data_IF_872383750179
#
_entry.id   IF_872383750179
#
_cell.length_a   1.000
_cell.length_b   1.000
_cell.length_c   1.000
_cell.angle_alpha   90.00
_cell.angle_beta   90.00
_cell.angle_gamma   90.00
#
_symmetry.space_group_name_H-M   'P 1'
#
loop_
_entity.id
_entity.type
_entity.pdbx_description
1 polymer ?
#
# COMPACT_ATOMS: atom_id res chain seq x y z
N UNK A 1 -52.33 -30.67 -84.28
CA UNK A 1 -52.67 -29.88 -86.16
C UNK A 1 -52.12 -31.28 -86.41
N UNK A 2 -52.62 -31.76 -87.63
CA UNK A 2 -53.13 -32.66 -88.49
C UNK A 2 -51.46 -33.71 -88.81
N UNK A 3 -51.59 -34.92 -88.98
CA UNK A 3 -51.42 -35.86 -89.32
C UNK A 3 -51.69 -37.33 -89.70
N UNK A 4 -52.69 -38.12 -89.72
CA UNK A 4 -53.18 -38.85 -90.45
C UNK A 4 -52.80 -39.16 -91.30
N UNK A 5 -51.63 -39.38 -91.59
CA UNK A 5 -51.32 -40.24 -93.44
C UNK A 5 -52.11 -41.70 -93.55
N UNK A 6 -53.10 -42.06 -93.77
CA UNK A 6 -53.87 -43.35 -94.07
C UNK A 6 -52.18 -43.73 -95.30
N UNK A 7 -51.89 -44.39 -95.19
CA UNK A 7 -51.28 -45.51 -95.79
C UNK A 7 -51.72 -46.50 -96.72
N UNK A 8 -52.10 -46.07 -98.30
CA UNK A 8 -53.10 -47.04 -98.73
C UNK A 8 -52.24 -48.49 -99.55
N UNK A 9 -53.01 -49.24 -98.92
CA UNK A 9 -52.39 -50.62 -99.08
C UNK A 9 -52.87 -50.76 -100.42
N UNK A 10 -52.70 -50.71 -101.23
CA UNK A 10 -52.90 -51.76 -102.82
C UNK A 10 -52.27 -52.95 -103.15
N UNK A 11 -53.28 -53.65 -102.66
CA UNK A 11 -53.39 -55.08 -102.92
C UNK A 11 -53.33 -55.60 -104.45
N UNK A 12 -52.32 -55.82 -105.09
CA UNK A 12 -52.79 -56.03 -106.04
C UNK A 12 -52.55 -57.42 -106.14
N UNK A 13 -53.63 -58.30 -106.63
CA UNK A 13 -53.72 -59.93 -106.48
C UNK A 13 -52.69 -60.51 -107.46
N UNK A 14 -51.60 -61.13 -107.09
CA UNK A 14 -50.65 -62.00 -107.86
C UNK A 14 -51.62 -63.08 -108.49
N UNK A 15 -51.23 -63.38 -109.92
CA UNK A 15 -51.73 -64.48 -110.21
C UNK A 15 -51.75 -66.06 -109.93
N UNK A 16 -51.21 -66.22 -108.61
CA UNK A 16 -50.72 -67.75 -108.84
C UNK A 16 -51.61 -68.45 -107.74
N UNK A 17 -52.93 -68.32 -107.73
CA UNK A 17 -53.64 -69.24 -106.79
C UNK A 17 -54.35 -70.22 -107.69
N UNK A 18 -54.06 -70.69 -108.21
CA UNK A 18 -54.76 -71.69 -109.27
C UNK A 18 -54.22 -72.84 -109.28
N UNK A 19 -52.70 -73.02 -108.82
CA UNK A 19 -51.97 -74.68 -109.06
C UNK A 19 -51.52 -74.87 -107.47
N UNK A 20 -51.89 -75.79 -106.99
CA UNK A 20 -51.22 -76.42 -105.61
C UNK A 20 -50.19 -76.00 -104.98
N UNK A 21 -49.26 -75.99 -106.27
CA UNK A 21 -47.84 -75.35 -105.77
C UNK A 21 -47.55 -73.92 -105.50
N UNK A 22 -48.52 -73.28 -106.06
CA UNK A 22 -48.17 -71.75 -105.87
C UNK A 22 -49.01 -71.45 -104.26
N UNK A 23 -50.29 -72.33 -104.02
CA UNK A 23 -50.71 -72.00 -102.21
C UNK A 23 -49.63 -72.77 -101.55
N UNK A 24 -49.14 -73.54 -102.10
CA UNK A 24 -47.59 -73.98 -100.91
C UNK A 24 -46.80 -73.17 -101.05
N UNK A 25 -46.42 -72.45 -101.45
CA UNK A 25 -45.16 -71.15 -102.00
C UNK A 25 -46.04 -69.63 -100.91
N UNK A 26 -46.83 -69.83 -101.23
CA UNK A 26 -48.01 -68.78 -100.42
C UNK A 26 -48.03 -68.81 -99.00
N UNK A 27 -47.91 -70.26 -99.01
CA UNK A 27 -48.16 -71.21 -97.49
C UNK A 27 -46.91 -70.45 -96.73
N UNK A 28 -45.66 -71.02 -97.67
CA UNK A 28 -44.23 -71.04 -96.58
C UNK A 28 -44.26 -69.49 -96.60
N UNK A 29 -44.46 -68.69 -98.15
CA UNK A 29 -44.25 -67.13 -97.24
C UNK A 29 -45.00 -66.51 -96.79
N UNK A 30 -45.84 -66.97 -95.91
CA UNK A 30 -47.01 -66.24 -95.25
C UNK A 30 -46.64 -66.81 -93.46
N UNK A 31 -45.54 -68.31 -93.86
CA UNK A 31 -45.26 -69.12 -92.64
C UNK A 31 -44.18 -68.12 -92.10
N UNK A 32 -43.05 -68.11 -92.80
CA UNK A 32 -41.54 -67.17 -92.89
C UNK A 32 -41.95 -65.73 -92.13
N UNK A 33 -42.93 -65.02 -93.05
CA UNK A 33 -43.20 -63.83 -92.47
C UNK A 33 -44.11 -63.93 -91.16
N UNK A 34 -44.25 -64.88 -90.69
CA UNK A 34 -45.40 -65.66 -89.24
C UNK A 34 -44.09 -65.26 -88.00
N UNK A 35 -43.04 -66.08 -88.76
CA UNK A 35 -41.79 -66.65 -88.03
C UNK A 35 -40.88 -65.24 -87.52
N UNK A 36 -40.67 -64.54 -89.03
CA UNK A 36 -40.33 -63.44 -88.76
C UNK A 36 -40.46 -62.21 -87.78
N UNK A 37 -42.21 -62.10 -87.88
CA UNK A 37 -42.33 -61.38 -86.97
C UNK A 37 -42.75 -61.88 -85.37
N UNK A 38 -42.86 -63.13 -85.58
CA UNK A 38 -41.99 -63.87 -83.76
C UNK A 38 -40.93 -63.00 -83.18
N UNK A 39 -40.11 -63.57 -83.96
CA UNK A 39 -38.67 -63.18 -83.94
C UNK A 39 -38.72 -61.64 -83.33
N UNK A 40 -39.40 -60.76 -84.34
CA UNK A 40 -39.16 -59.08 -83.76
C UNK A 40 -39.86 -58.74 -82.86
N UNK A 41 -40.93 -59.36 -82.51
CA UNK A 41 -42.06 -59.45 -81.34
C UNK A 41 -41.28 -59.90 -79.84
N UNK A 42 -40.42 -61.46 -79.92
CA UNK A 42 -39.63 -61.00 -78.97
C UNK A 42 -38.51 -60.51 -78.67
N UNK A 43 -38.15 -59.72 -79.76
CA UNK A 43 -36.95 -58.79 -79.79
C UNK A 43 -37.34 -57.67 -79.23
N UNK A 44 -38.40 -56.98 -79.52
CA UNK A 44 -39.32 -56.16 -78.86
C UNK A 44 -39.56 -56.05 -77.71
N UNK A 45 -39.96 -57.26 -77.10
CA UNK A 45 -40.80 -57.84 -75.65
C UNK A 45 -39.02 -57.69 -74.44
N UNK A 46 -37.93 -57.80 -75.37
CA UNK A 46 -36.79 -58.04 -74.33
C UNK A 46 -36.11 -56.67 -74.48
N UNK A 47 -36.47 -56.04 -75.49
CA UNK A 47 -35.55 -54.52 -75.59
C UNK A 47 -36.55 -53.62 -74.96
N UNK A 48 -38.02 -53.72 -74.72
CA UNK A 48 -38.91 -52.85 -73.71
C UNK A 48 -38.40 -53.27 -72.42
N UNK A 49 -38.32 -54.89 -71.67
CA UNK A 49 -37.96 -55.06 -70.64
C UNK A 49 -37.02 -54.73 -69.93
N UNK A 50 -35.91 -54.52 -70.58
CA UNK A 50 -34.71 -53.73 -70.42
C UNK A 50 -34.50 -52.78 -70.13
N UNK A 51 -35.24 -51.98 -70.91
CA UNK A 51 -35.69 -50.25 -70.68
C UNK A 51 -36.37 -50.35 -69.85
N UNK A 52 -37.47 -51.01 -69.45
CA UNK A 52 -37.89 -50.91 -68.04
C UNK A 52 -36.86 -51.06 -66.57
N UNK A 53 -36.27 -51.90 -66.99
CA UNK A 53 -35.13 -52.55 -65.98
C UNK A 53 -34.36 -51.28 -65.95
N UNK A 54 -33.66 -50.80 -67.05
CA UNK A 54 -32.81 -49.59 -66.80
C UNK A 54 -33.24 -48.05 -65.96
N UNK A 55 -34.96 -48.11 -66.91
CA UNK A 55 -35.36 -47.04 -66.28
C UNK A 55 -35.64 -46.96 -64.55
N UNK A 56 -36.08 -48.57 -63.95
CA UNK A 56 -36.26 -48.60 -62.71
C UNK A 56 -34.88 -48.59 -61.88
N UNK A 57 -33.75 -49.10 -62.39
CA UNK A 57 -32.39 -48.71 -61.58
C UNK A 57 -32.31 -47.58 -61.78
N UNK A 58 -32.21 -46.10 -62.48
CA UNK A 58 -32.32 -45.28 -62.93
C UNK A 58 -32.86 -44.68 -61.65
N UNK A 59 -34.20 -44.40 -61.79
CA UNK A 59 -34.97 -44.01 -60.64
C UNK A 59 -34.57 -44.54 -59.16
N UNK A 60 -34.45 -45.49 -58.61
CA UNK A 60 -33.67 -45.87 -57.61
C UNK A 60 -32.72 -45.12 -56.99
N UNK A 61 -31.30 -45.48 -57.89
CA UNK A 61 -30.50 -44.80 -58.08
C UNK A 61 -30.64 -43.28 -57.70
N UNK A 62 -31.57 -42.36 -58.63
CA UNK A 62 -31.58 -40.98 -58.23
C UNK A 62 -32.65 -40.92 -56.84
N UNK A 63 -33.48 -42.04 -56.48
CA UNK A 63 -33.83 -41.87 -54.67
C UNK A 63 -32.69 -41.75 -53.82
N UNK A 64 -31.75 -43.09 -53.92
CA UNK A 64 -30.87 -43.14 -53.14
C UNK A 64 -29.67 -41.80 -53.35
N UNK A 65 -29.34 -41.12 -54.02
CA UNK A 65 -28.69 -40.30 -53.99
C UNK A 65 -28.93 -38.77 -53.75
N UNK A 66 -30.77 -38.67 -53.39
CA UNK A 66 -31.40 -37.69 -53.19
C UNK A 66 -31.43 -37.96 -51.64
N UNK A 67 -31.70 -39.06 -51.14
CA UNK A 67 -31.57 -39.30 -49.67
C UNK A 67 -29.98 -39.08 -49.07
N UNK A 68 -29.37 -39.35 -49.93
CA UNK A 68 -27.94 -39.23 -49.37
C UNK A 68 -27.49 -37.64 -49.17
N UNK A 69 -27.90 -36.46 -50.50
CA UNK A 69 -27.83 -35.50 -50.52
C UNK A 69 -28.58 -34.77 -49.48
N UNK A 70 -29.98 -35.34 -49.05
CA UNK A 70 -30.55 -34.40 -48.04
C UNK A 70 -29.41 -35.08 -46.74
N UNK A 71 -29.14 -35.73 -46.81
CA UNK A 71 -28.36 -36.45 -45.25
C UNK A 71 -27.60 -35.73 -44.71
N UNK A 72 -26.59 -35.54 -46.30
CA UNK A 72 -25.31 -34.37 -46.00
C UNK A 72 -25.49 -33.16 -45.82
N UNK A 73 -26.58 -32.35 -46.27
CA UNK A 73 -27.00 -30.87 -46.17
C UNK A 73 -27.31 -30.84 -44.70
N UNK A 74 -28.47 -31.38 -43.84
CA UNK A 74 -28.88 -31.41 -42.59
C UNK A 74 -27.47 -31.61 -41.44
N UNK A 75 -26.99 -32.61 -42.07
CA UNK A 75 -25.25 -32.65 -41.41
C UNK A 75 -24.83 -31.58 -41.20
N UNK A 76 -24.00 -31.38 -42.55
CA UNK A 76 -23.52 -29.94 -42.51
C UNK A 76 -23.71 -28.91 -42.21
N UNK A 77 -25.22 -28.60 -42.02
CA UNK A 77 -26.39 -27.30 -41.39
C UNK A 77 -26.00 -27.70 -39.64
N UNK A 78 -26.10 -28.65 -39.22
CA UNK A 78 -25.89 -29.09 -37.84
C UNK A 78 -24.48 -28.92 -37.66
N UNK A 79 -23.49 -28.70 -38.02
CA UNK A 79 -22.32 -28.95 -37.65
C UNK A 79 -21.65 -27.12 -37.39
N UNK A 80 -22.15 -26.81 -39.21
CA UNK A 80 -22.13 -25.21 -39.17
C UNK A 80 -22.82 -24.85 -37.82
N UNK A 81 -24.21 -25.04 -37.19
CA UNK A 81 -24.87 -24.23 -36.09
C UNK A 81 -24.34 -24.78 -35.26
N UNK A 82 -23.69 -26.11 -34.69
CA UNK A 82 -22.90 -26.31 -33.52
C UNK A 82 -21.29 -25.56 -33.71
N UNK A 83 -20.30 -25.01 -34.51
CA UNK A 83 -19.73 -24.60 -34.90
C UNK A 83 -20.00 -23.18 -34.31
N UNK A 84 -21.03 -22.61 -34.32
CA UNK A 84 -21.13 -21.42 -34.31
C UNK A 84 -21.79 -20.96 -33.07
N UNK A 85 -22.08 -21.86 -32.34
CA UNK A 85 -22.58 -21.92 -31.16
C UNK A 85 -21.41 -21.81 -30.25
N UNK A 86 -20.28 -22.70 -30.58
CA UNK A 86 -19.07 -22.50 -30.17
C UNK A 86 -17.90 -21.57 -29.96
N UNK A 87 -18.00 -20.71 -31.53
CA UNK A 87 -17.58 -19.42 -31.73
C UNK A 87 -18.19 -18.50 -30.89
N UNK A 88 -19.32 -18.19 -30.50
CA UNK A 88 -20.55 -17.13 -30.25
C UNK A 88 -19.84 -17.31 -28.27
N UNK A 89 -19.58 -18.79 -28.04
CA UNK A 89 -19.22 -18.97 -26.41
C UNK A 89 -18.04 -18.29 -26.34
N UNK A 90 -17.21 -18.69 -26.87
CA UNK A 90 -15.42 -18.41 -26.74
C UNK A 90 -15.54 -16.86 -27.26
N UNK A 91 -15.79 -16.24 -27.87
CA UNK A 91 -16.40 -14.74 -27.79
C UNK A 91 -16.88 -14.37 -26.76
N UNK A 92 -17.63 -14.44 -26.03
CA UNK A 92 -18.22 -14.39 -24.74
C UNK A 92 -17.10 -14.07 -23.93
N UNK A 93 -16.13 -15.66 -23.91
CA UNK A 93 -15.26 -15.53 -23.21
C UNK A 93 -13.98 -14.91 -22.96
N UNK A 94 -13.89 -14.64 -24.76
CA UNK A 94 -12.78 -13.14 -24.76
C UNK A 94 -13.18 -11.88 -24.15
N UNK A 95 -14.53 -11.28 -23.93
CA UNK A 95 -14.78 -10.32 -23.84
C UNK A 95 -14.86 -10.40 -22.15
N UNK A 96 -15.30 -11.26 -21.20
CA UNK A 96 -15.00 -11.32 -19.86
C UNK A 96 -13.62 -11.49 -19.35
N UNK A 97 -12.71 -12.42 -20.59
CA UNK A 97 -11.23 -12.12 -19.90
C UNK A 97 -10.88 -10.41 -20.17
N UNK A 98 -11.08 -10.26 -21.59
CA UNK A 98 -10.64 -8.82 -21.45
C UNK A 98 -11.07 -7.71 -20.65
N UNK A 99 -12.08 -7.68 -19.89
CA UNK A 99 -12.72 -6.92 -18.94
C UNK A 99 -12.25 -7.39 -17.80
N UNK A 100 -11.51 -8.59 -17.18
CA UNK A 100 -10.71 -8.89 -16.06
C UNK A 100 -9.22 -8.53 -16.40
N UNK A 101 -9.04 -8.67 -17.29
CA UNK A 101 -7.27 -8.02 -17.73
C UNK A 101 -7.58 -6.13 -17.51
N UNK A 102 -8.65 -5.72 -18.03
CA UNK A 102 -8.55 -4.22 -17.95
C UNK A 102 -9.26 -3.85 -16.32
N UNK A 103 -9.49 -4.65 -15.38
CA UNK A 103 -9.73 -4.39 -13.99
C UNK A 103 -7.97 -4.60 -13.48
N UNK A 104 -7.94 -5.69 -13.35
CA UNK A 104 -6.56 -5.86 -12.56
C UNK A 104 -5.60 -5.06 -13.65
N UNK A 105 -5.49 -4.73 -14.58
CA UNK A 105 -4.33 -3.51 -15.23
C UNK A 105 -4.59 -2.08 -14.20
N UNK A 106 -5.65 -1.77 -13.75
CA UNK A 106 -6.60 -0.79 -13.05
C UNK A 106 -5.68 -0.76 -11.72
N UNK A 107 -5.85 -1.91 -11.30
CA UNK A 107 -5.66 -2.15 -9.62
C UNK A 107 -4.34 -2.33 -9.51
N UNK A 108 -3.32 -2.57 -10.52
CA UNK A 108 -2.06 -2.69 -10.59
C UNK A 108 -1.44 -1.18 -10.85
N UNK A 109 -2.12 -0.08 -11.97
CA UNK A 109 -1.76 1.23 -11.63
C UNK A 109 -2.05 1.97 -10.29
N UNK A 110 -3.44 1.28 -9.71
CA UNK A 110 -3.13 2.17 -8.43
C UNK A 110 -2.24 1.79 -7.22
N UNK A 111 -2.04 0.65 -7.13
CA UNK A 111 -0.73 0.05 -6.27
C UNK A 111 0.23 0.43 -6.68
N UNK A 112 1.25 0.95 -8.08
CA UNK A 112 1.72 1.24 -8.34
C UNK A 112 2.28 3.11 -7.82
N UNK A 113 1.39 3.33 -8.27
CA UNK A 113 0.90 5.12 -7.92
C UNK A 113 1.20 5.21 -6.30
N UNK A 114 0.25 4.37 -5.37
CA UNK A 114 0.52 4.17 -4.20
C UNK A 114 2.17 3.92 -3.77
N UNK A 115 2.70 3.13 -4.53
CA UNK A 115 4.27 2.62 -4.11
C UNK A 115 5.12 3.59 -4.44
N UNK A 116 4.94 4.75 -5.69
CA UNK A 116 5.77 5.81 -5.94
C UNK A 116 5.64 6.59 -4.99
N UNK A 117 4.53 6.75 -4.04
CA UNK A 117 4.36 7.89 -2.98
C UNK A 117 5.06 7.41 -1.71
N UNK A 118 4.71 6.04 -1.61
CA UNK A 118 5.29 5.14 -0.28
C UNK A 118 6.80 5.78 -0.18
N UNK A 119 7.61 5.72 -1.71
CA UNK A 119 8.97 5.41 -2.00
C UNK A 119 9.63 6.96 -1.83
N UNK A 120 8.57 7.73 -2.67
CA UNK A 120 9.05 9.45 -2.18
C UNK A 120 8.87 9.67 -0.88
N UNK A 121 8.38 9.21 0.01
CA UNK A 121 7.91 9.57 1.15
C UNK A 121 9.36 8.76 2.14
N UNK A 122 9.62 7.69 1.45
CA UNK A 122 10.18 7.02 1.76
C UNK A 122 12.54 7.35 1.98
N UNK A 123 12.00 8.22 0.28
CA UNK A 123 13.75 8.74 0.19
C UNK A 123 13.18 10.05 0.82
N UNK A 124 12.32 10.80 0.81
CA UNK A 124 12.76 12.04 1.98
C UNK A 124 12.94 11.76 3.53
N UNK A 125 12.59 10.52 4.12
CA UNK A 125 13.39 9.86 5.48
C UNK A 125 14.46 9.57 5.23
N UNK A 126 15.12 9.69 4.36
CA UNK A 126 16.86 9.61 4.13
C UNK A 126 17.37 10.79 4.19
N UNK A 127 16.84 11.95 4.38
CA UNK A 127 16.89 13.25 4.23
C UNK A 127 16.63 14.34 5.98
N UNK A 128 16.62 12.91 6.50
CA UNK A 128 16.05 13.62 8.08
C UNK A 128 17.46 14.82 8.49
N UNK A 129 17.38 15.60 9.43
CA UNK A 129 18.38 16.62 9.81
C UNK A 129 19.73 16.58 10.33
N UNK A 130 20.69 16.49 9.87
CA UNK A 130 22.08 16.69 10.36
C UNK A 130 22.31 16.89 11.93
N UNK A 131 21.94 16.06 13.12
CA UNK A 131 22.71 15.76 14.55
C UNK A 131 24.10 15.20 14.13
N UNK A 132 25.18 16.14 14.81
CA UNK A 132 26.05 15.66 14.37
C UNK A 132 26.12 14.68 14.94
N UNK A 133 26.49 13.48 14.35
CA UNK A 133 26.75 11.99 15.33
C UNK A 133 28.61 11.67 14.86
N UNK A 134 29.01 11.65 16.36
CA UNK A 134 30.19 11.37 17.05
C UNK A 134 29.92 9.86 16.98
N UNK A 135 30.55 9.13 15.84
CA UNK A 135 30.81 7.70 15.87
C UNK A 135 31.68 7.23 16.62
N UNK A 136 31.39 6.85 18.23
CA UNK A 136 32.66 5.92 19.20
C UNK A 136 31.79 4.84 19.32
N UNK A 137 32.22 4.38 17.88
CA UNK A 137 32.14 2.50 17.80
C UNK A 137 32.66 1.55 18.10
N UNK A 138 31.08 0.77 17.93
CA UNK A 138 31.40 -0.77 18.63
C UNK A 138 30.55 -1.82 17.89
N UNK A 139 30.98 -1.26 16.49
CA UNK A 139 29.63 -2.23 15.78
C UNK A 139 29.30 -3.49 16.00
N UNK A 140 28.08 -3.54 16.65
CA UNK A 140 27.73 -5.14 16.98
C UNK A 140 25.69 -4.87 16.08
N UNK A 141 26.02 -5.93 14.78
CA UNK A 141 24.99 -6.00 14.24
C UNK A 141 23.60 -5.27 14.24
N UNK A 142 23.16 -5.10 12.97
CA UNK A 142 21.79 -4.52 12.24
C UNK A 142 20.30 -5.36 12.37
N UNK A 143 20.04 -4.90 13.63
CA UNK A 143 19.07 -4.25 14.45
C UNK A 143 18.87 -3.30 14.28
N UNK A 144 18.98 -2.39 13.33
CA UNK A 144 19.34 -0.77 13.75
C UNK A 144 17.83 -0.03 14.25
N UNK A 145 17.48 -0.29 15.17
CA UNK A 145 16.39 0.19 16.08
C UNK A 145 16.83 1.23 16.53
N UNK A 146 17.10 3.01 15.07
CA UNK A 146 17.66 4.03 16.07
C UNK A 146 16.92 4.63 17.00
N UNK A 147 17.61 4.25 18.07
CA UNK A 147 17.76 4.76 19.18
C UNK A 147 17.24 6.41 19.83
N UNK A 148 16.19 7.04 19.30
CA UNK A 148 15.89 8.70 19.93
C UNK A 148 16.46 9.01 20.88
N UNK A 149 17.80 9.94 21.17
CA UNK A 149 17.77 10.57 22.31
C UNK A 149 16.99 11.30 22.78
N UNK A 150 15.79 11.19 22.99
CA UNK A 150 14.55 11.98 23.88
C UNK A 150 15.15 12.89 25.39
N UNK A 151 15.55 13.60 25.22
CA UNK A 151 15.17 14.48 26.36
C UNK A 151 14.34 14.59 27.17
N UNK A 152 13.68 13.77 27.67
CA UNK A 152 12.59 13.38 28.74
C UNK A 152 12.73 14.05 30.17
N UNK A 153 11.48 15.19 30.20
CA UNK A 153 11.23 15.63 31.34
C UNK A 153 9.77 15.25 32.08
N UNK A 154 10.19 14.60 33.13
CA UNK A 154 8.80 14.01 33.53
C UNK A 154 8.72 14.65 34.54
N UNK A 155 7.39 15.66 34.50
CA UNK A 155 6.66 16.13 36.29
C UNK A 155 5.94 15.02 36.86
N UNK A 156 6.27 15.35 38.21
CA UNK A 156 6.06 14.06 39.13
C UNK A 156 5.37 15.29 40.22
N UNK A 157 4.15 14.94 40.55
CA UNK A 157 3.70 15.94 41.67
C UNK A 157 4.00 15.22 42.89
N UNK A 158 4.09 16.32 43.94
CA UNK A 158 4.35 15.99 45.12
C UNK A 158 2.97 16.43 46.49
N UNK A 159 2.38 15.84 47.39
CA UNK A 159 1.68 15.85 47.99
C UNK A 159 2.64 17.54 49.30
N UNK A 160 1.52 18.18 49.99
CA UNK A 160 1.70 18.51 50.74
C UNK A 160 2.57 17.77 52.07
N UNK A 161 4.27 18.52 52.56
CA UNK A 161 4.51 18.13 53.75
C UNK A 161 5.54 16.77 53.43
N UNK A 162 5.75 16.65 51.72
CA UNK A 162 6.48 15.53 51.70
C UNK A 162 8.15 16.47 50.93
N UNK A 163 9.10 15.92 50.88
CA UNK A 163 10.34 16.25 50.14
C UNK A 163 11.01 15.22 49.60
N UNK A 164 11.56 15.39 48.30
CA UNK A 164 12.59 14.54 47.40
C UNK A 164 13.86 14.54 47.76
N UNK A 165 14.90 13.69 48.20
CA UNK A 165 16.32 13.81 48.05
C UNK A 165 16.33 13.32 46.93
N UNK A 166 17.50 13.29 45.91
CA UNK A 166 18.19 13.18 44.69
C UNK A 166 19.66 13.10 45.46
N UNK A 167 20.19 11.11 45.20
CA UNK A 167 21.80 11.12 45.87
C UNK A 167 22.86 11.49 44.93
N UNK A 168 23.87 11.59 45.25
CA UNK A 168 24.46 11.16 43.62
C UNK A 168 24.93 9.52 43.47
N UNK A 169 25.12 9.02 44.80
CA UNK A 169 24.80 7.56 45.07
C UNK A 169 23.69 6.87 44.99
N UNK A 170 23.13 5.47 44.48
CA UNK A 170 22.15 4.75 43.95
C UNK A 170 22.09 3.90 45.20
N UNK A 171 23.60 3.85 45.91
CA UNK A 171 23.47 2.92 47.26
C UNK A 171 23.44 3.45 48.34
N UNK A 172 23.53 4.93 48.45
CA UNK A 172 23.09 5.45 49.55
C UNK A 172 21.19 5.41 49.78
N UNK A 173 20.59 5.93 48.25
CA UNK A 173 19.37 6.02 48.53
C UNK A 173 18.56 4.63 48.72
N UNK A 174 19.34 3.51 48.30
CA UNK A 174 18.80 2.54 48.69
C UNK A 174 19.10 2.02 50.13
N UNK A 175 19.91 2.13 50.86
CA UNK A 175 20.22 2.33 52.15
C UNK A 175 19.55 3.10 52.98
N UNK A 176 18.40 3.74 52.80
CA UNK A 176 17.69 5.11 53.13
C UNK A 176 16.37 4.56 53.13
N UNK A 177 16.01 3.68 52.09
CA UNK A 177 14.99 3.02 51.58
C UNK A 177 14.80 2.02 52.61
N UNK A 178 15.83 1.03 52.95
CA UNK A 178 16.11 0.18 53.51
C UNK A 178 15.31 0.27 55.24
N UNK A 179 16.01 1.33 55.85
CA UNK A 179 15.70 1.99 57.04
C UNK A 179 14.44 2.51 57.60
N UNK A 180 13.56 2.96 56.32
CA UNK A 180 12.44 3.46 56.14
C UNK A 180 11.69 4.44 57.04
N UNK A 181 12.47 4.80 58.15
CA UNK A 181 11.89 5.47 59.31
C UNK A 181 13.47 6.90 59.42
N UNK A 182 13.38 7.77 59.50
CA UNK A 182 14.75 8.52 60.06
C UNK A 182 14.10 9.41 60.58
N UNK A 183 14.66 9.29 62.09
CA UNK A 183 14.57 10.37 63.14
C UNK A 183 15.27 11.84 63.05
N UNK A 184 14.78 12.66 62.76
CA UNK A 184 15.43 14.56 62.33
C UNK A 184 15.47 14.93 63.22
N UNK A 185 16.87 15.21 63.66
CA UNK A 185 16.80 16.92 65.00
C UNK A 185 17.04 18.12 63.76
N UNK A 186 15.87 18.55 64.71
CA UNK A 186 15.85 19.77 63.93
C UNK A 186 16.07 21.09 64.72
N UNK A 187 17.71 20.58 65.31
CA UNK A 187 17.89 21.66 66.55
C UNK A 187 17.96 21.00 67.64
N UNK A 188 18.23 21.86 68.77
CA UNK A 188 18.50 21.76 70.16
C UNK A 188 17.68 20.42 70.81
N UNK A 189 16.02 21.31 70.71
CA UNK A 189 14.78 20.74 71.29
C UNK A 189 13.67 20.03 69.88
N UNK A 190 13.91 20.52 68.50
CA UNK A 190 13.08 19.61 68.13
C UNK A 190 13.19 18.51 66.84
N UNK A 191 12.43 17.22 67.05
CA UNK A 191 12.49 16.14 66.52
C UNK A 191 11.52 15.80 66.18
N UNK A 192 11.63 15.26 64.33
CA UNK A 192 10.60 14.62 63.80
C UNK A 192 10.82 13.41 62.83
N UNK A 193 9.68 12.64 62.88
CA UNK A 193 10.12 11.39 62.28
C UNK A 193 9.79 11.46 60.87
N UNK A 194 10.52 11.08 59.75
CA UNK A 194 10.15 10.98 58.58
C UNK A 194 9.84 9.77 58.04
N UNK A 195 9.18 9.27 56.76
CA UNK A 195 9.20 8.14 56.24
C UNK A 195 9.38 8.48 55.06
N UNK A 196 10.69 7.60 54.87
CA UNK A 196 11.32 7.07 52.95
C UNK A 196 10.43 6.07 52.41
N UNK A 197 10.21 6.37 51.07
CA UNK A 197 9.14 5.95 50.63
C UNK A 197 10.21 6.30 48.64
N UNK A 198 10.12 4.75 48.05
CA UNK A 198 10.68 4.95 46.82
C UNK A 198 10.06 5.89 45.91
N UNK A 199 10.58 6.43 44.80
CA UNK A 199 9.69 7.78 44.34
C UNK A 199 9.36 6.14 42.67
N UNK A 200 8.50 6.12 42.30
CA UNK A 200 7.88 5.70 41.40
C UNK A 200 7.49 6.95 40.05
N UNK A 201 8.36 6.46 38.52
CA UNK A 201 7.70 7.32 37.52
C UNK A 201 7.48 6.85 36.54
N UNK A 202 6.41 7.26 36.03
CA UNK A 202 5.85 6.92 34.98
C UNK A 202 6.61 6.91 33.44
N UNK A 203 7.84 6.13 33.04
CA UNK A 203 8.32 6.37 31.61
C UNK A 203 7.86 5.86 30.47
N UNK A 204 8.12 6.45 29.23
CA UNK A 204 7.96 5.91 28.14
C UNK A 204 8.59 4.44 27.62
N UNK A 205 8.53 3.39 27.26
CA UNK A 205 9.14 2.19 27.24
C UNK A 205 8.84 2.11 25.71
N UNK A 206 8.09 2.39 25.08
CA UNK A 206 7.87 2.31 23.32
C UNK A 206 6.76 3.26 23.01
N UNK A 207 7.88 3.98 21.69
CA UNK A 207 7.14 4.89 21.27
C UNK A 207 7.02 5.01 19.60
N UNK A 208 5.89 4.65 19.27
CA UNK A 208 5.93 4.59 17.56
C UNK A 208 5.03 5.71 16.80
N UNK A 209 5.87 6.74 16.37
CA UNK A 209 6.04 7.83 15.50
C UNK A 209 5.64 7.49 14.31
N UNK A 210 4.02 7.67 13.63
CA UNK A 210 3.79 7.79 12.40
C UNK A 210 4.39 9.30 11.65
N UNK A 211 4.80 8.95 10.94
CA UNK A 211 5.41 10.87 10.50
C UNK A 211 4.84 10.68 9.07
N UNK A 212 4.63 11.79 8.73
CA UNK A 212 3.97 12.44 7.62
C UNK A 212 4.86 13.37 7.08
N UNK A 213 5.22 13.87 5.76
CA UNK A 213 5.27 15.08 5.25
C UNK A 213 4.63 15.85 4.93
N UNK A 214 4.55 17.37 5.31
CA UNK A 214 4.03 18.47 5.36
C UNK A 214 3.93 18.97 3.70
N UNK A 215 3.17 19.02 2.76
CA UNK A 215 3.04 19.30 1.51
C UNK A 215 3.15 20.88 1.60
N UNK A 216 2.88 21.89 2.99
CA UNK A 216 2.63 23.44 2.88
C UNK A 216 3.74 23.51 4.00
N UNK A 217 4.71 23.15 4.31
CA UNK A 217 5.92 23.49 5.47
C UNK A 217 7.01 23.05 5.03
N UNK A 218 8.12 23.39 4.81
CA UNK A 218 9.31 23.53 5.17
C UNK A 218 10.64 24.27 6.14
N UNK A 219 11.42 23.19 6.48
CA UNK A 219 12.29 23.23 7.71
C UNK A 219 13.91 24.05 6.89
N UNK A 220 14.29 24.57 7.12
CA UNK A 220 14.95 25.67 6.81
C UNK A 220 16.45 25.59 7.83
N UNK A 221 17.21 25.33 7.66
CA UNK A 221 18.70 24.89 8.37
C UNK A 221 20.08 25.81 7.99
N UNK A 222 21.17 25.49 8.43
CA UNK A 222 22.38 26.05 8.29
C UNK A 222 22.35 27.55 7.88
N UNK A 223 21.41 28.17 9.39
CA UNK A 223 21.26 29.64 9.08
C UNK A 223 22.89 30.24 10.14
N UNK A 224 22.50 31.37 9.22
CA UNK A 224 23.86 32.70 9.81
C UNK A 224 23.15 32.98 11.64
N UNK A 225 24.32 32.71 12.82
CA UNK A 225 24.40 33.49 13.64
C UNK A 225 23.77 35.30 13.69
N UNK A 226 22.33 35.40 13.39
CA UNK A 226 22.24 37.00 13.31
C UNK A 226 20.74 37.24 14.08
N UNK A 227 20.40 38.19 14.15
CA UNK A 227 19.33 38.80 14.92
C UNK A 227 17.91 37.73 14.28
N UNK A 228 17.22 37.55 14.85
CA UNK A 228 15.94 36.40 15.02
C UNK A 228 14.83 37.00 13.94
N UNK A 229 14.45 38.18 14.26
CA UNK A 229 13.25 38.78 13.74
C UNK A 229 13.99 39.64 12.69
N UNK A 230 15.04 39.66 11.93
CA UNK A 230 15.60 40.14 10.73
C UNK A 230 15.75 38.95 9.96
N UNK A 231 16.16 37.60 10.62
CA UNK A 231 16.20 36.46 9.77
C UNK A 231 15.18 35.45 9.21
N UNK A 232 14.22 35.63 9.99
CA UNK A 232 12.62 35.46 9.62
C UNK A 232 12.21 36.11 8.45
N UNK A 233 12.40 37.61 8.49
CA UNK A 233 12.09 39.02 7.74
C UNK A 233 12.11 38.46 6.37
N UNK A 234 13.87 38.14 6.52
CA UNK A 234 14.39 37.87 4.84
C UNK A 234 14.44 36.59 4.41
N UNK A 235 14.14 35.61 5.54
CA UNK A 235 13.48 33.99 4.87
C UNK A 235 12.28 34.43 4.29
N UNK A 236 11.19 34.78 5.00
CA UNK A 236 10.26 35.20 4.27
C UNK A 236 9.91 36.05 2.80
N UNK A 237 10.79 36.75 3.43
CA UNK A 237 10.67 37.92 1.81
C UNK A 237 11.85 36.67 0.79
N UNK A 238 12.61 36.03 1.01
CA UNK A 238 12.93 35.19 0.18
C UNK A 238 11.82 33.90 -0.40
N UNK A 239 11.53 33.43 0.56
CA UNK A 239 10.77 32.52 -0.17
C UNK A 239 9.39 32.61 -0.51
N UNK A 240 8.68 33.84 -0.48
CA UNK A 240 7.77 34.61 -0.93
C UNK A 240 7.94 34.70 -2.65
N UNK A 241 9.08 34.36 -2.76
CA UNK A 241 9.09 34.75 -4.39
C UNK A 241 9.17 33.52 -5.31
N UNK A 242 8.33 33.22 -5.97
CA UNK A 242 7.91 32.63 -7.27
C UNK A 242 9.62 32.24 -7.89
N UNK A 243 10.52 33.27 -8.08
CA UNK A 243 11.53 33.19 -8.78
C UNK A 243 12.62 32.35 -8.04
N UNK A 244 12.44 32.07 -6.91
CA UNK A 244 13.27 31.52 -5.85
C UNK A 244 13.02 29.81 -5.55
N UNK A 245 11.78 29.71 -6.83
CA UNK A 245 11.07 28.33 -6.68
C UNK A 245 9.92 28.56 -5.25
N UNK A 246 9.75 29.77 -4.39
CA UNK A 246 8.99 29.86 -3.47
C UNK A 246 7.21 30.15 -3.26
N UNK A 247 6.81 30.66 -2.82
CA UNK A 247 5.43 31.06 -2.61
C UNK A 247 4.63 31.80 -1.52
N UNK A 248 3.75 32.50 -1.29
CA UNK A 248 3.18 33.28 -0.72
C UNK A 248 3.06 32.00 0.71
N UNK A 249 3.52 32.74 1.66
CA UNK A 249 4.59 32.43 3.02
C UNK A 249 2.93 32.92 4.26
N UNK A 250 2.51 31.93 4.78
CA UNK A 250 1.36 31.99 5.74
C UNK A 250 2.11 32.56 7.14
N UNK A 251 2.70 31.72 7.45
CA UNK A 251 3.93 31.90 8.76
C UNK A 251 5.21 31.52 8.88
N UNK A 252 6.31 31.92 9.83
CA UNK A 252 7.51 32.07 9.64
C UNK A 252 8.16 32.41 10.98
N UNK A 253 8.58 30.46 11.74
CA UNK A 253 8.81 30.71 13.22
C UNK A 253 10.23 30.34 13.37
N UNK A 254 11.41 30.54 14.33
CA UNK A 254 12.02 30.63 14.25
C UNK A 254 12.13 28.85 15.50
N UNK A 255 12.59 28.47 15.63
CA UNK A 255 12.75 27.23 16.56
C UNK A 255 14.28 27.26 17.52
N UNK A 256 14.00 27.72 18.37
CA UNK A 256 15.56 28.06 19.28
C UNK A 256 16.00 26.84 19.60
N UNK A 257 15.05 25.47 19.56
CA UNK A 257 15.69 24.06 20.01
C UNK A 257 16.60 23.88 19.67
N UNK A 258 16.16 23.47 17.81
CA UNK A 258 17.76 23.28 16.85
C UNK A 258 18.01 24.35 15.90
N UNK A 259 17.62 25.49 16.56
CA UNK A 259 18.08 26.69 15.48
C UNK A 259 17.41 26.85 14.48
N UNK A 260 16.45 26.02 14.09
CA UNK A 260 15.71 25.90 12.48
C UNK A 260 15.00 27.30 12.40
N UNK A 261 14.58 27.45 11.10
CA UNK A 261 13.27 28.20 10.90
C UNK A 261 12.45 27.43 10.02
N UNK A 262 11.11 27.11 10.85
CA UNK A 262 10.05 26.37 10.12
C UNK A 262 9.25 27.50 9.26
N UNK A 263 8.77 27.10 7.80
CA UNK A 263 8.02 28.07 7.09
C UNK A 263 6.76 27.35 5.93
N UNK A 264 5.81 28.08 6.39
CA UNK A 264 4.35 27.72 6.22
C UNK A 264 3.85 28.25 4.86
N UNK A 265 3.95 27.71 3.95
CA UNK A 265 2.82 28.49 3.00
C UNK A 265 1.68 28.10 2.54
N UNK A 266 0.65 29.17 1.92
CA UNK A 266 -0.22 29.24 2.14
C UNK A 266 -0.95 28.16 1.02
N UNK A 267 0.17 27.75 -0.13
CA UNK A 267 -0.48 26.76 -1.34
C UNK A 267 0.59 25.49 -0.98
N UNK A 268 -0.37 24.41 -1.04
CA UNK A 268 0.10 23.16 -0.96
C UNK A 268 0.95 23.32 -2.35
N UNK A 269 2.21 21.96 -2.31
CA UNK A 269 3.33 21.86 -3.34
C UNK A 269 4.55 22.69 -3.17
N UNK A 270 4.51 23.75 -2.88
CA UNK A 270 5.53 25.25 -2.92
C UNK A 270 6.51 24.20 -1.82
N UNK A 271 6.31 23.11 -0.82
CA UNK A 271 6.92 22.64 -0.05
C UNK A 271 8.15 21.56 -1.02
N UNK A 272 7.14 20.94 -1.68
CA UNK A 272 7.70 19.80 -2.39
C UNK A 272 9.05 20.47 -3.40
N UNK A 273 8.68 21.58 -4.29
CA UNK A 273 9.87 22.15 -4.79
C UNK A 273 11.00 22.47 -4.47
N UNK A 274 10.82 23.03 -3.42
CA UNK A 274 12.27 23.94 -2.23
C UNK A 274 12.80 22.82 -1.61
N UNK A 275 12.27 21.63 -1.40
CA UNK A 275 12.81 20.47 -0.90
C UNK A 275 13.82 19.69 -1.86
N UNK A 276 13.48 19.76 -3.17
CA UNK A 276 13.91 18.66 -4.02
C UNK A 276 15.39 19.99 -4.60
N UNK A 277 15.32 21.06 -4.72
CA UNK A 277 16.61 21.85 -4.84
C UNK A 277 17.55 21.58 -3.33
N UNK A 278 17.23 21.30 -2.18
CA UNK A 278 17.61 20.93 -1.05
C UNK A 278 18.23 22.38 -0.52
N UNK A 279 19.36 23.33 -1.11
CA UNK A 279 20.27 24.10 -0.90
C UNK A 279 19.70 25.34 -1.61
N UNK A 280 19.75 26.70 -0.65
CA UNK A 280 19.22 27.77 -1.43
C UNK A 280 19.80 28.99 -1.69
N UNK A 281 20.48 29.76 -2.00
CA UNK A 281 21.45 31.00 -2.32
C UNK A 281 20.23 32.25 -1.58
N UNK A 282 20.10 32.92 0.15
CA UNK A 282 19.39 33.68 0.70
C UNK A 282 20.33 34.98 0.69
N UNK A 283 19.93 35.86 0.31
CA UNK A 283 20.59 37.24 0.24
C UNK A 283 20.23 37.82 1.98
N UNK A 284 21.46 37.59 2.60
CA UNK A 284 21.27 38.37 4.14
C UNK A 284 21.89 39.66 4.07
N UNK A 285 21.82 40.69 4.56
CA UNK A 285 22.59 41.77 4.83
C UNK A 285 23.91 41.88 4.26
N UNK A 286 23.52 42.01 3.04
CA UNK A 286 24.57 42.48 2.12
C UNK A 286 25.53 41.07 1.33
N UNK A 287 25.67 39.62 2.19
CA UNK A 287 26.17 38.49 2.00
C UNK A 287 25.10 37.61 1.04
N UNK A 288 25.66 36.42 0.34
CA UNK A 288 24.54 35.44 0.13
C UNK A 288 25.04 34.33 0.71
N UNK A 289 24.24 33.29 1.58
CA UNK A 289 24.58 32.16 2.58
C UNK A 289 24.10 31.32 1.58
N UNK A 290 24.22 29.91 1.63
CA UNK A 290 23.75 29.03 1.62
C UNK A 290 22.71 28.14 2.65
N UNK A 291 21.57 28.09 3.19
CA UNK A 291 20.65 27.43 3.83
C UNK A 291 20.77 26.39 3.01
N UNK A 292 19.78 25.42 4.00
CA UNK A 292 19.71 24.03 3.77
C UNK A 292 18.20 24.07 4.15
N UNK A 293 17.53 23.53 2.91
CA UNK A 293 15.73 23.23 3.01
C UNK A 293 15.59 21.51 3.04
N UNK A 294 15.06 21.31 4.39
CA UNK A 294 14.40 19.94 4.10
C UNK A 294 12.58 19.93 4.87
N UNK A 295 12.08 18.88 4.15
CA UNK A 295 10.60 18.92 4.31
C UNK A 295 10.79 19.19 5.80
N UNK A 296 9.28 19.52 6.39
CA UNK A 296 9.03 19.40 7.78
C UNK A 296 8.10 18.08 7.94
N UNK A 297 8.40 17.25 8.60
CA UNK A 297 8.10 16.24 9.07
C UNK A 297 6.57 16.54 10.08
N UNK A 298 5.74 15.76 9.96
CA UNK A 298 4.54 15.76 10.91
C UNK A 298 4.78 14.36 11.72
N UNK A 299 5.39 14.50 12.70
CA UNK A 299 5.08 12.89 13.39
C UNK A 299 3.66 12.97 14.86
N UNK A 300 3.10 11.49 14.36
CA UNK A 300 1.68 11.67 15.22
C UNK A 300 2.51 10.44 15.89
N UNK A 301 2.09 10.48 17.22
CA UNK A 301 2.28 9.14 18.14
C UNK A 301 1.31 8.54 17.89
N UNK A 302 1.82 7.41 17.35
CA UNK A 302 0.32 6.15 16.94
C UNK A 302 0.52 4.92 18.25
N UNK A 303 1.50 4.60 18.90
CA UNK A 303 1.42 3.72 19.77
C UNK A 303 2.60 4.30 20.99
N UNK A 304 2.11 4.55 22.56
CA UNK A 304 2.94 4.72 23.73
C UNK A 304 2.57 3.80 24.42
N UNK A 305 3.57 3.13 24.93
CA UNK A 305 3.62 2.47 25.71
C UNK A 305 4.51 3.37 27.29
N UNK A 306 3.72 2.91 27.97
CA UNK A 306 4.45 3.25 29.31
C UNK A 306 4.34 2.47 30.17
N UNK A 307 5.71 2.44 31.43
CA UNK A 307 6.19 1.75 32.60
C UNK A 307 6.35 2.36 33.34
N UNK A 308 6.08 1.92 34.96
CA UNK A 308 6.08 2.57 35.94
C UNK A 308 7.34 1.81 36.05
N UNK A 309 8.67 2.66 36.31
CA UNK A 309 10.14 2.81 36.56
C UNK A 309 10.61 3.37 38.27
N UNK A 310 11.44 2.67 38.71
CA UNK A 310 11.80 3.13 40.27
C UNK A 310 12.91 4.07 40.35
N UNK A 311 12.85 5.51 40.69
CA UNK A 311 13.97 5.90 40.63
C UNK A 311 15.65 5.18 41.80
N UNK A 312 16.30 4.97 41.27
CA UNK A 312 17.54 4.56 41.83
C UNK A 312 18.17 5.23 42.62
N UNK A 313 18.08 6.62 42.58
CA UNK A 313 19.21 7.73 43.06
C UNK A 313 18.13 8.60 44.00
N UNK A 314 16.74 8.39 43.96
CA UNK A 314 15.89 9.57 44.72
C UNK A 314 14.79 8.97 45.32
N UNK A 315 14.97 9.65 46.79
CA UNK A 315 14.10 9.38 47.81
C UNK A 315 12.79 10.10 48.00
N UNK A 316 11.38 9.87 48.90
CA UNK A 316 10.42 10.72 49.06
C UNK A 316 10.37 10.76 50.54
N UNK A 317 10.26 11.74 50.87
CA UNK A 317 10.34 11.64 52.97
C UNK A 317 8.96 12.53 52.43
N UNK A 318 8.31 11.91 53.97
CA UNK A 318 6.89 11.94 54.09
C UNK A 318 6.51 11.96 55.30
N UNK A 319 5.51 12.71 55.72
CA UNK A 319 5.21 13.20 57.28
C UNK A 319 6.54 14.09 57.83
N UNK A 320 6.59 15.44 57.15
CA UNK A 320 7.15 16.29 57.43
C UNK A 320 6.00 17.41 57.86
N UNK A 321 6.39 17.71 59.09
CA UNK A 321 5.12 19.20 59.65
C UNK A 321 5.72 20.26 59.28
N UNK A 322 4.76 21.45 59.53
CA UNK A 322 5.09 22.58 59.13
C UNK A 322 5.27 23.25 60.24
N UNK A 323 6.58 23.57 60.74
CA UNK A 323 7.03 23.66 62.10
C UNK A 323 8.21 25.19 62.01
N UNK A 324 8.56 25.22 61.07
CA UNK A 324 9.57 25.76 60.48
C UNK A 324 8.86 26.51 59.20
N UNK A 325 10.35 27.55 58.79
CA UNK A 325 10.18 28.23 57.62
C UNK A 325 11.15 27.15 56.51
N UNK A 326 10.50 27.68 55.17
CA UNK A 326 10.70 26.40 54.31
C UNK A 326 11.85 26.32 54.06
N UNK A 327 12.91 26.75 53.71
CA UNK A 327 14.60 27.05 53.78
C UNK A 327 14.96 26.34 54.80
N UNK A 328 14.72 26.87 55.60
CA UNK A 328 15.20 26.22 57.11
C UNK A 328 15.14 24.40 57.18
N UNK A 329 13.92 24.58 56.99
CA UNK A 329 13.61 23.15 56.69
C UNK A 329 14.22 21.96 56.16
N UNK A 330 14.35 22.53 54.86
CA UNK A 330 14.81 22.11 53.74
C UNK A 330 16.63 22.00 53.88
N UNK A 331 17.09 22.72 54.34
CA UNK A 331 18.53 22.74 54.81
C UNK A 331 19.18 21.79 56.01
N UNK A 332 18.05 21.51 56.92
CA UNK A 332 18.27 20.94 58.01
C UNK A 332 17.98 19.62 57.84
N UNK A 333 16.78 19.16 56.72
CA UNK A 333 16.77 17.56 56.35
C UNK A 333 18.13 17.25 55.48
N UNK A 334 18.88 18.22 54.47
CA UNK A 334 19.96 17.95 53.58
C UNK A 334 20.84 18.11 54.42
N UNK A 335 21.47 18.43 55.30
CA UNK A 335 22.45 18.01 56.77
C UNK A 335 22.14 17.52 57.43
N UNK A 336 21.04 16.69 57.22
CA UNK A 336 20.80 15.25 58.25
C UNK A 336 21.16 13.82 57.33
N UNK A 337 20.36 14.35 56.16
CA UNK A 337 20.67 13.05 55.58
C UNK A 337 22.20 13.35 54.73
N UNK A 338 22.90 14.06 54.42
CA UNK A 338 23.96 14.16 54.20
C UNK A 338 25.32 13.58 55.28
N UNK A 339 25.04 13.53 56.52
CA UNK A 339 25.74 12.45 57.43
C UNK A 339 25.64 11.06 57.40
N UNK A 340 26.84 10.90 56.85
CA UNK A 340 26.90 9.40 56.76
C UNK A 340 26.60 8.15 57.98
N UNK A 341 26.64 9.03 59.04
CA UNK A 341 25.80 7.97 60.20
C UNK A 341 24.36 7.75 60.58
N UNK A 342 23.80 8.32 59.71
CA UNK A 342 22.23 8.43 59.12
C UNK A 342 22.39 7.42 58.08
N UNK A 343 22.82 6.73 57.19
CA UNK A 343 23.13 6.37 56.17
C UNK A 343 23.04 7.20 55.09
N UNK A 344 23.20 7.95 55.16
CA UNK A 344 23.03 9.27 53.97
C UNK A 344 24.44 9.26 53.36
N UNK A 345 24.59 10.54 52.35
CA UNK A 345 25.73 10.25 51.44
C UNK A 345 25.53 11.69 50.54
N UNK A 346 26.05 11.87 49.65
CA UNK A 346 26.40 13.00 49.09
C UNK A 346 25.24 13.18 48.30
N UNK A 347 24.44 14.78 48.42
CA UNK A 347 23.15 15.12 47.41
C UNK A 347 23.33 15.80 46.65
N UNK A 348 22.51 15.38 45.43
CA UNK A 348 22.70 16.33 44.27
C UNK A 348 21.60 17.05 43.98
N UNK A 349 20.57 16.96 44.69
CA UNK A 349 19.17 17.86 44.42
C UNK A 349 17.94 17.68 45.87
N UNK A 350 17.19 18.62 46.59
CA UNK A 350 16.44 18.39 47.48
C UNK A 350 15.42 19.69 46.91
N UNK A 351 14.50 18.92 46.95
CA UNK A 351 13.06 19.69 46.99
C UNK A 351 12.49 19.41 47.90
N UNK A 352 11.49 20.17 48.44
CA UNK A 352 10.35 20.22 49.65
C UNK A 352 9.32 20.84 49.89
N UNK A 353 8.22 20.25 49.62
CA UNK A 353 6.75 20.77 49.61
C UNK A 353 6.05 21.05 50.96
N UNK A 354 5.52 22.16 51.46
CA UNK A 354 5.03 22.83 52.53
C UNK A 354 3.90 22.13 52.37
N UNK A 355 2.94 21.91 53.91
CA UNK A 355 1.71 21.72 54.21
C UNK A 355 0.89 22.23 53.84
N UNK A 356 -0.05 22.47 52.52
CA UNK A 356 -1.10 23.47 52.02
C UNK A 356 -0.32 23.97 50.82
N UNK A 357 0.75 23.22 49.71
CA UNK A 357 1.12 23.53 48.25
C UNK A 357 1.20 22.18 47.80
N UNK A 358 0.35 22.66 46.19
CA UNK A 358 1.01 22.03 45.32
C UNK A 358 2.35 22.36 44.43
N UNK A 359 3.18 21.29 44.68
CA UNK A 359 4.71 21.50 43.82
C UNK A 359 5.01 20.17 42.79
N UNK A 360 5.74 20.80 41.65
CA UNK A 360 6.03 19.59 41.12
C UNK A 360 7.50 19.67 40.87
N UNK A 361 7.94 18.44 40.71
CA UNK A 361 9.25 18.08 40.68
C UNK A 361 9.20 17.29 39.41
N UNK A 362 10.62 18.17 38.75
CA UNK A 362 10.71 18.11 37.38
C UNK A 362 11.94 17.60 37.16
N UNK A 363 11.61 16.09 36.73
CA UNK A 363 12.90 15.02 36.63
C UNK A 363 13.31 14.88 35.06
N UNK A 364 14.59 15.75 34.83
CA UNK A 364 15.21 15.43 33.82
C UNK A 364 16.31 14.80 33.38
N UNK A 365 17.20 14.24 32.17
CA UNK A 365 18.14 13.49 32.07
C UNK A 365 19.32 14.51 32.06
N UNK A 366 19.93 14.42 33.25
CA UNK A 366 21.55 15.55 33.19
C UNK A 366 22.34 14.06 31.96
N UNK A 367 22.31 14.79 30.55
CA UNK A 367 23.32 14.40 29.17
C UNK A 367 24.62 15.37 29.94
N UNK A 368 25.43 14.99 30.10
CA UNK A 368 26.24 15.90 30.50
C UNK A 368 26.81 16.67 29.41
N UNK A 369 26.92 18.07 29.19
CA UNK A 369 27.37 18.83 28.23
C UNK A 369 28.88 18.58 28.46
N UNK A 370 29.28 17.61 27.20
CA UNK A 370 30.77 17.77 26.96
C UNK A 370 31.04 19.37 26.69
N UNK A 371 31.96 19.66 27.51
CA UNK A 371 32.55 20.82 27.87
C UNK A 371 33.50 21.29 26.55
N UNK A 372 32.72 21.88 25.54
CA UNK A 372 33.73 22.16 24.57
C UNK A 372 35.07 22.66 25.00
N UNK A 373 36.47 22.29 25.28
CA UNK A 373 37.30 22.57 24.86
C UNK A 373 37.88 23.15 23.88
N UNK A 374 38.52 24.45 24.14
CA UNK A 374 38.36 25.62 23.04
C UNK A 374 39.54 25.18 21.92
#
# INVERSE_FOLDING_TARGET
>A
SNSCQEFSLVTDPDPSEKTLEGVKALISKHKKQYEALLEDQKDLTSSRDERRDLTTQFKERTKKLTVDLEKDESFYKDEIENQKATLDSLKEEENNLMEEIKKIQAEIKEEDDQNVELKEQADVFCSIPEKKFVFKGLTKNAEDRQEFDMKSHITYPMDGGTALITFEEEDVASSILKMKRHKVELGVECRIIVQAHPVHLMLPSLVEIDSEVCPRRILVSNLPKMNTEILLNKLEIHFSKTKNGGGEVDVCDYLPDSGTVVIVFIKENVAKHLVETEFHEVKLNQTKHKVRVTPFLNGKITNLQTKMSMCPRTVLLTGIPDIMEQETLQDLLEIHFQKYGNGGGEIEAILYNPLGQNLLALFGNTLEEERDEE
#
